data_IF_812315043697
#
_entry.id   IF_812315043697
#
_cell.length_a   1.000
_cell.length_b   1.000
_cell.length_c   1.000
_cell.angle_alpha   90.00
_cell.angle_beta   90.00
_cell.angle_gamma   90.00
#
_symmetry.space_group_name_H-M   'P 1'
#
loop_
_entity.id
_entity.type
_entity.pdbx_description
1 polymer ?
#
# COMPACT_ATOMS: atom_id res chain seq x y z
N UNK A 1 -4.99 -0.44 11.18
CA UNK A 1 -5.92 0.05 9.36
C UNK A 1 -4.25 0.62 8.98
N UNK A 2 -3.85 -0.04 7.81
CA UNK A 2 -2.87 0.48 7.06
C UNK A 2 -3.57 1.32 5.58
N UNK A 3 -2.89 2.11 4.86
CA UNK A 3 -2.93 2.41 3.72
C UNK A 3 -1.40 2.47 3.02
N UNK A 4 -1.19 1.80 2.20
CA UNK A 4 -0.38 1.95 1.30
C UNK A 4 -0.57 2.77 0.24
N UNK A 5 -0.12 3.53 -0.42
CA UNK A 5 0.21 4.53 -0.96
C UNK A 5 1.36 4.34 -2.32
N UNK A 6 1.05 4.01 -3.21
CA UNK A 6 2.09 4.50 -4.61
C UNK A 6 2.01 5.80 -4.08
N UNK A 7 3.31 6.69 -4.68
CA UNK A 7 3.65 8.09 -5.12
C UNK A 7 3.29 8.11 -5.94
N UNK A 8 2.08 8.87 -6.28
CA UNK A 8 0.91 9.29 -7.58
C UNK A 8 2.22 9.66 -8.76
N UNK A 9 2.53 8.53 -9.89
CA UNK A 9 3.26 9.05 -10.77
C UNK A 9 2.72 10.12 -12.23
N UNK A 10 3.49 10.80 -12.51
CA UNK A 10 3.45 11.71 -13.26
C UNK A 10 1.65 12.31 -13.66
N UNK A 11 2.34 13.92 -13.06
CA UNK A 11 1.93 15.22 -13.75
C UNK A 11 2.70 16.44 -13.81
N UNK A 12 3.68 16.99 -15.07
CA UNK A 12 4.44 17.81 -15.58
C UNK A 12 3.93 19.41 -15.44
N UNK A 13 3.02 19.23 -14.56
CA UNK A 13 1.93 20.63 -14.18
C UNK A 13 1.90 21.43 -12.74
N UNK A 14 1.82 22.18 -12.78
CA UNK A 14 1.08 23.44 -11.72
C UNK A 14 0.08 22.96 -10.95
N UNK A 15 -0.51 22.16 -11.58
CA UNK A 15 -1.62 21.46 -10.66
C UNK A 15 -1.15 20.37 -10.29
N UNK A 16 -0.19 20.12 -10.00
CA UNK A 16 -0.29 18.75 -8.56
C UNK A 16 0.31 19.40 -7.36
N UNK A 17 0.62 20.77 -7.09
CA UNK A 17 1.05 21.10 -5.78
C UNK A 17 -0.65 21.52 -5.38
N UNK A 18 -1.56 21.88 -5.93
CA UNK A 18 -2.95 21.47 -5.55
C UNK A 18 -3.48 20.02 -5.51
N UNK A 19 -3.06 18.97 -5.81
CA UNK A 19 -3.43 17.63 -6.13
C UNK A 19 -2.46 17.21 -4.42
N UNK A 20 -1.44 17.26 -4.51
CA UNK A 20 -0.22 17.02 -3.30
C UNK A 20 -0.79 17.54 -2.36
N UNK A 21 -0.68 18.73 -2.14
CA UNK A 21 -1.34 18.78 -0.75
C UNK A 21 -2.93 18.71 -0.60
N UNK A 22 -3.91 18.31 -1.08
CA UNK A 22 -4.72 17.95 -1.15
C UNK A 22 -4.99 16.67 -0.93
N UNK A 23 -4.12 16.14 -1.41
CA UNK A 23 -3.69 14.54 -0.64
C UNK A 23 -3.27 14.11 0.75
N UNK A 24 -2.67 15.31 0.99
CA UNK A 24 -2.02 15.25 2.36
C UNK A 24 -2.70 16.18 3.62
N UNK A 25 -4.27 16.73 3.14
CA UNK A 25 -5.04 17.36 3.93
C UNK A 25 -5.56 15.94 3.98
N UNK A 26 -6.48 15.42 2.77
CA UNK A 26 -7.22 14.20 2.92
C UNK A 26 -6.68 13.22 3.90
N UNK A 27 -5.56 13.06 3.60
CA UNK A 27 -4.71 12.10 4.82
C UNK A 27 -4.77 12.16 6.02
N UNK A 28 -4.50 13.59 6.19
CA UNK A 28 -4.74 14.12 7.43
C UNK A 28 -6.29 13.99 8.39
N UNK A 29 -6.83 14.35 7.22
CA UNK A 29 -8.48 14.48 7.88
C UNK A 29 -9.09 12.83 7.93
N UNK A 30 -8.55 11.93 7.43
CA UNK A 30 -8.43 10.66 7.42
C UNK A 30 -8.19 10.55 8.60
N UNK A 31 -6.99 10.26 8.73
CA UNK A 31 -6.05 9.93 10.26
C UNK A 31 -6.83 10.52 11.48
N UNK A 32 -6.86 11.47 11.28
CA UNK A 32 -7.60 11.90 12.56
C UNK A 32 -8.99 11.41 12.68
N UNK A 33 -10.27 11.01 11.67
CA UNK A 33 -11.30 10.87 11.68
C UNK A 33 -11.11 8.94 12.11
N UNK A 34 -10.10 8.34 11.69
CA UNK A 34 -9.74 7.17 12.40
C UNK A 34 -9.28 7.38 13.46
N UNK A 35 -8.46 7.96 14.13
CA UNK A 35 -7.93 7.61 15.34
C UNK A 35 -8.97 8.20 16.21
N UNK A 36 -9.96 9.31 16.08
CA UNK A 36 -10.94 9.64 16.70
C UNK A 36 -12.56 8.02 16.58
N UNK A 37 -12.86 7.69 16.26
CA UNK A 37 -13.70 6.91 15.73
C UNK A 37 -13.22 5.28 15.94
N UNK A 38 -11.87 4.87 16.08
CA UNK A 38 -11.45 3.66 16.52
C UNK A 38 -10.32 3.93 17.56
N UNK A 39 -10.30 3.23 18.64
CA UNK A 39 -9.75 3.29 19.64
C UNK A 39 -8.31 2.73 19.40
N UNK A 40 -7.15 3.24 20.09
CA UNK A 40 -5.96 2.83 20.23
C UNK A 40 -5.29 1.93 18.47
N UNK A 41 -6.21 2.41 17.39
CA UNK A 41 -5.76 2.40 16.29
C UNK A 41 -4.21 3.03 16.15
N UNK A 42 -3.17 2.02 15.42
CA UNK A 42 -2.24 2.37 14.72
C UNK A 42 -2.09 2.56 13.04
N UNK A 43 -1.28 3.26 12.83
CA UNK A 43 -1.50 3.67 11.10
C UNK A 43 -0.02 3.43 10.83
N UNK A 44 0.35 2.56 9.83
CA UNK A 44 1.56 2.72 8.86
C UNK A 44 1.68 3.07 8.04
N UNK A 45 2.64 3.62 7.23
CA UNK A 45 2.75 3.70 5.55
C UNK A 45 3.63 3.19 4.97
N UNK A 46 3.65 2.65 4.26
CA UNK A 46 4.51 2.29 2.83
C UNK A 46 4.35 2.27 1.30
N UNK A 47 5.01 3.54 1.27
CA UNK A 47 5.39 3.86 -0.20
C UNK A 47 6.66 2.64 -0.46
N UNK A 48 5.82 3.04 -2.44
CA UNK A 48 7.14 1.62 -2.94
C UNK A 48 6.91 2.86 -4.54
N UNK A 49 8.64 2.54 -4.80
CA UNK A 49 8.57 2.72 -6.42
C UNK A 49 9.07 1.15 -6.69
N UNK A 50 9.51 0.82 -7.92
CA UNK A 50 9.71 0.31 -8.63
C UNK A 50 11.37 -0.54 -8.36
N UNK A 51 11.92 -1.67 -8.82
CA UNK A 51 13.03 -2.45 -8.42
C UNK A 51 14.35 -1.13 -9.49
N UNK A 52 13.99 -0.78 -10.42
CA UNK A 52 14.57 0.59 -11.10
C UNK A 52 14.78 1.90 -10.19
N UNK A 53 13.68 2.13 -9.13
CA UNK A 53 14.03 3.27 -8.35
C UNK A 53 14.95 3.47 -7.59
N UNK A 54 15.78 2.20 -7.07
CA UNK A 54 16.83 1.87 -6.05
C UNK A 54 17.55 3.40 -5.76
N UNK A 55 17.84 4.44 -7.12
CA UNK A 55 18.64 5.62 -7.02
C UNK A 55 17.78 6.57 -6.38
N UNK A 56 16.61 6.33 -6.07
CA UNK A 56 15.83 7.28 -5.46
C UNK A 56 15.32 6.06 -3.66
N UNK A 57 15.05 5.62 -3.70
CA UNK A 57 14.30 3.98 -2.98
C UNK A 57 13.54 3.35 -3.89
N UNK A 58 13.50 1.90 -3.52
CA UNK A 58 12.41 0.78 -4.33
C UNK A 58 10.87 1.31 -3.27
N UNK A 59 11.56 0.70 -1.43
CA UNK A 59 10.80 1.21 -0.45
C UNK A 59 11.13 1.69 0.78
N UNK A 60 10.31 3.11 1.20
CA UNK A 60 9.83 3.52 2.52
C UNK A 60 8.78 3.44 3.20
N UNK A 61 9.34 3.22 4.38
CA UNK A 61 8.36 2.48 5.66
C UNK A 61 8.18 3.63 7.07
N UNK A 62 7.28 4.22 7.11
CA UNK A 62 6.68 5.27 8.21
C UNK A 62 6.08 2.89 9.22
N UNK A 63 6.39 3.06 10.50
CA UNK A 63 6.09 2.05 11.12
C UNK A 63 4.48 2.40 11.52
N UNK A 64 3.72 1.69 12.43
CA UNK A 64 2.44 1.58 13.06
C UNK A 64 2.40 2.42 14.28
N UNK A 65 1.80 3.86 14.04
CA UNK A 65 1.86 4.79 15.12
C UNK A 65 0.06 5.35 15.17
N UNK A 66 0.40 6.18 16.49
CA UNK A 66 -0.75 6.24 16.59
C UNK A 66 -0.52 8.14 16.65
N UNK A 67 0.63 8.82 15.90
CA UNK A 67 1.20 10.27 15.71
C UNK A 67 0.55 9.89 14.95
N UNK A 68 -0.44 11.35 14.31
CA UNK A 68 -0.69 11.81 13.29
C UNK A 68 -0.25 12.60 12.44
N UNK A 69 1.14 13.34 13.27
CA UNK A 69 1.85 14.44 12.51
C UNK A 69 3.19 13.39 11.92
N UNK A 70 3.52 12.29 12.31
CA UNK A 70 4.46 11.27 11.80
C UNK A 70 4.02 10.82 10.52
N UNK A 71 2.85 10.50 10.55
CA UNK A 71 2.27 10.15 9.09
C UNK A 71 2.13 11.34 7.90
N UNK A 72 1.67 12.43 8.64
CA UNK A 72 1.77 13.38 7.40
C UNK A 72 3.08 13.72 6.97
N UNK A 73 4.17 14.11 8.01
CA UNK A 73 5.38 14.20 7.71
C UNK A 73 6.40 13.29 6.74
N UNK A 74 5.74 11.81 7.31
CA UNK A 74 6.23 10.98 6.03
C UNK A 74 5.86 10.68 4.90
N UNK A 75 4.51 11.46 4.26
CA UNK A 75 3.76 10.98 3.58
C UNK A 75 4.55 12.32 2.62
N UNK A 76 4.22 13.72 3.07
CA UNK A 76 5.05 14.91 2.51
C UNK A 76 6.53 15.42 2.21
N UNK A 77 7.48 14.06 2.81
CA UNK A 77 8.46 14.19 3.03
C UNK A 77 8.99 12.75 1.81
N UNK A 78 7.82 11.98 1.48
CA UNK A 78 8.31 11.04 0.46
C UNK A 78 8.83 11.43 -0.92
N UNK A 79 9.67 11.48 -1.60
CA UNK A 79 9.95 11.46 -2.95
C UNK A 79 8.86 10.57 -4.10
N UNK A 80 8.52 11.18 -5.19
CA UNK A 80 7.91 10.65 -6.12
C UNK A 80 9.22 9.39 -6.70
N UNK A 81 8.39 8.58 -7.40
CA UNK A 81 8.87 7.61 -7.94
C UNK A 81 8.70 7.39 -9.32
N UNK A 82 9.83 6.91 -10.66
CA UNK A 82 9.00 6.85 -12.05
C UNK A 82 9.10 5.86 -12.09
N UNK A 83 8.89 4.47 -11.42
CA UNK A 83 8.88 3.38 -11.96
C UNK A 83 9.50 3.05 -12.75
N UNK A 84 9.38 1.80 -14.02
CA UNK A 84 10.11 1.44 -15.25
C UNK A 84 9.58 0.94 -16.06
N UNK A 85 8.63 -0.57 -16.15
CA UNK A 85 7.68 -0.72 -16.58
C UNK A 85 6.26 -0.93 -15.66
N UNK A 86 5.78 -1.12 -16.53
CA UNK A 86 4.31 -1.88 -16.27
C UNK A 86 4.20 -2.54 -14.94
N UNK A 87 4.62 -3.45 -14.75
CA UNK A 87 4.03 -4.10 -13.43
C UNK A 87 4.69 -3.49 -11.96
N UNK A 88 4.14 -3.76 -11.28
CA UNK A 88 4.93 -2.89 -9.70
C UNK A 88 5.54 -3.96 -8.36
N UNK A 89 6.27 -3.50 -8.13
CA UNK A 89 6.62 -4.09 -6.64
C UNK A 89 5.89 -4.74 -5.74
N UNK A 90 5.06 -5.11 -5.60
CA UNK A 90 3.94 -5.34 -4.60
C UNK A 90 4.72 -6.05 -3.95
N UNK A 91 4.82 -7.45 -4.46
CA UNK A 91 5.46 -8.27 -3.69
C UNK A 91 6.91 -8.41 -2.85
N UNK A 92 7.20 -7.31 -3.17
CA UNK A 92 8.32 -6.61 -2.14
C UNK A 92 7.61 -5.90 -0.87
N UNK A 93 6.46 -4.97 -1.74
CA UNK A 93 5.58 -4.66 -0.30
C UNK A 93 4.84 -5.41 0.73
N UNK A 94 4.25 -6.49 0.02
CA UNK A 94 3.31 -7.79 1.41
C UNK A 94 5.01 -8.39 2.21
N UNK A 95 6.11 -8.64 1.66
CA UNK A 95 6.97 -9.28 2.54
C UNK A 95 7.43 -7.96 3.66
N UNK A 96 7.63 -6.97 3.06
CA UNK A 96 8.04 -6.08 4.10
C UNK A 96 7.08 -5.58 4.94
N UNK A 97 5.77 -5.82 5.03
CA UNK A 97 4.72 -5.53 5.88
C UNK A 97 4.11 -6.37 6.55
N UNK A 98 4.76 -7.34 6.57
CA UNK A 98 4.97 -8.68 7.50
C UNK A 98 5.81 -7.86 8.76
N UNK A 99 7.02 -7.26 8.32
CA UNK A 99 8.17 -6.93 9.30
C UNK A 99 7.56 -5.65 10.21
N UNK A 100 6.43 -5.00 10.12
CA UNK A 100 5.74 -3.89 10.57
C UNK A 100 5.23 -4.44 12.32
N UNK A 101 5.32 -3.33 13.39
CA UNK A 101 5.63 -4.07 14.31
C UNK A 101 3.48 -4.08 14.71
N UNK A 102 2.90 -5.25 14.59
CA UNK A 102 1.79 -5.66 14.64
C UNK A 102 1.59 -5.95 15.80
N UNK A 103 0.42 -5.47 16.63
CA UNK A 103 0.00 -5.77 18.18
C UNK A 103 -0.63 -7.45 17.36
N UNK A 104 -0.27 -8.32 18.33
CA UNK A 104 -0.49 -9.69 18.73
C UNK A 104 -2.40 -9.80 18.74
N UNK A 105 -2.98 -8.87 19.56
CA UNK A 105 -4.57 -9.22 19.88
C UNK A 105 -5.11 -8.32 18.99
N UNK A 106 -4.56 -7.37 18.18
CA UNK A 106 -5.34 -6.55 17.26
C UNK A 106 -5.96 -7.01 16.55
N UNK A 107 -7.18 -6.00 15.92
CA UNK A 107 -7.43 -6.55 14.40
C UNK A 107 -6.56 -5.47 13.32
N UNK A 108 -5.82 -6.60 12.08
CA UNK A 108 -4.62 -6.00 11.33
C UNK A 108 -5.74 -6.18 10.32
N UNK A 109 -5.34 -4.93 9.52
CA UNK A 109 -5.81 -4.68 8.00
C UNK A 109 -4.53 -4.38 7.13
N UNK A 110 -4.39 -4.54 6.30
CA UNK A 110 -3.56 -3.96 5.16
C UNK A 110 -3.82 -3.67 4.03
N UNK A 111 -4.36 -2.24 3.78
CA UNK A 111 -4.84 -1.90 2.19
C UNK A 111 -3.61 -1.63 1.36
N UNK A 112 -4.28 -1.93 0.22
CA UNK A 112 -2.51 -1.97 -0.88
C UNK A 112 -3.42 -1.25 -2.12
N UNK A 113 -3.01 0.51 -2.15
CA UNK A 113 -2.96 1.23 -3.32
C UNK A 113 -2.22 1.39 -4.70
N UNK A 114 -2.86 0.74 -5.62
CA UNK A 114 -1.94 0.37 -6.70
C UNK A 114 -2.91 0.90 -7.81
N UNK A 115 -2.07 0.71 -8.92
CA UNK A 115 -2.93 0.95 -10.58
C UNK A 115 -3.04 -0.49 -11.46
N UNK A 116 -2.01 -1.24 -11.15
CA UNK A 116 -0.84 -2.08 -12.28
C UNK A 116 -1.06 -3.84 -11.11
N UNK A 117 -0.45 -4.84 -11.91
CA UNK A 117 -0.45 -6.00 -11.10
C UNK A 117 1.18 -6.14 -10.75
N UNK A 118 1.31 -6.67 -10.08
CA UNK A 118 2.87 -7.19 -8.85
C UNK A 118 3.91 -7.90 -10.06
N UNK A 119 5.11 -7.83 -9.74
CA UNK A 119 6.38 -8.40 -11.03
C UNK A 119 5.78 -10.27 -10.50
N UNK A 120 6.11 -10.69 -11.99
CA UNK A 120 6.44 -12.76 -11.47
C UNK A 120 7.51 -12.86 -10.68
N UNK A 121 7.63 -14.02 -10.10
CA UNK A 121 8.78 -14.24 -9.20
C UNK A 121 10.33 -14.47 -10.15
N UNK A 122 10.12 -14.03 -11.32
CA UNK A 122 11.72 -14.35 -12.16
C UNK A 122 11.77 -13.36 -12.26
N UNK A 123 11.32 -12.07 -12.23
CA UNK A 123 11.54 -10.95 -12.53
C UNK A 123 12.50 -10.16 -11.37
N UNK A 124 13.04 -10.88 -10.42
CA UNK A 124 14.39 -10.10 -9.68
C UNK A 124 14.96 -11.59 -8.63
N UNK A 125 15.99 -11.77 -9.11
CA UNK A 125 17.21 -12.66 -7.93
C UNK A 125 16.34 -13.14 -6.33
N UNK A 126 15.56 -12.47 -6.17
CA UNK A 126 15.28 -12.49 -4.67
C UNK A 126 13.73 -13.50 -4.53
N UNK A 127 13.31 -13.39 -6.13
CA UNK A 127 12.34 -14.71 -6.36
C UNK A 127 11.25 -14.42 -5.55
N UNK A 128 10.49 -13.66 -5.27
CA UNK A 128 9.45 -13.13 -4.24
C UNK A 128 7.87 -13.45 -5.05
N UNK A 129 7.09 -14.23 -4.15
CA UNK A 129 6.35 -14.94 -4.77
C UNK A 129 5.00 -13.82 -4.19
N UNK A 130 4.32 -12.54 -4.64
CA UNK A 130 3.32 -12.02 -3.59
C UNK A 130 1.95 -13.23 -3.16
N UNK A 131 1.83 -14.37 -3.98
CA UNK A 131 0.87 -15.47 -3.29
C UNK A 131 1.48 -16.05 -1.70
N UNK A 132 3.04 -16.36 -1.72
CA UNK A 132 3.52 -16.18 -0.39
C UNK A 132 3.36 -15.42 0.18
N UNK A 133 3.65 -14.62 -0.07
CA UNK A 133 3.57 -13.14 1.09
C UNK A 133 2.52 -12.76 1.75
N UNK A 134 1.57 -12.89 0.21
CA UNK A 134 -0.16 -12.70 1.36
C UNK A 134 -0.29 -14.25 1.99
N UNK A 135 -0.03 -14.77 1.48
CA UNK A 135 -0.14 -16.10 2.50
C UNK A 135 0.01 -16.11 4.08
N UNK A 136 1.79 -15.36 4.04
CA UNK A 136 2.23 -15.41 5.16
C UNK A 136 1.65 -14.35 5.88
N UNK A 137 1.22 -13.03 5.79
CA UNK A 137 0.50 -11.90 6.14
C UNK A 137 -0.88 -12.45 6.68
N UNK A 138 -1.63 -13.24 5.59
CA UNK A 138 -3.29 -13.99 6.30
C UNK A 138 -2.49 -14.80 7.50
N UNK A 139 -1.45 -15.73 7.47
CA UNK A 139 -1.11 -16.75 8.37
C UNK A 139 -0.91 -15.46 9.71
N UNK A 140 -0.64 -14.39 9.82
CA UNK A 140 -0.40 -13.34 11.26
C UNK A 140 -1.82 -12.62 11.14
N UNK A 141 -2.87 -13.36 10.31
CA UNK A 141 -4.00 -12.44 10.78
C UNK A 141 -4.38 -11.35 10.30
N UNK A 142 -3.38 -10.83 9.20
CA UNK A 142 -3.59 -9.40 8.73
C UNK A 142 -4.00 -9.81 7.34
N UNK A 143 -5.50 -8.78 7.63
CA UNK A 143 -7.02 -9.05 6.22
C UNK A 143 -6.27 -7.81 5.24
N UNK A 144 -5.51 -8.82 3.71
CA UNK A 144 -5.21 -7.29 3.45
C UNK A 144 -6.12 -7.28 2.14
N UNK A 145 -6.61 -5.77 1.61
CA UNK A 145 -7.38 -5.87 0.54
C UNK A 145 -6.60 -4.89 -0.50
N UNK A 146 -6.82 -4.86 -1.71
CA UNK A 146 -5.98 -4.20 -2.76
C UNK A 146 -7.39 -3.52 -3.80
N UNK A 147 -6.70 -2.19 -3.78
CA UNK A 147 -7.54 -1.37 -4.60
C UNK A 147 -6.75 -0.89 -6.07
N UNK A 148 -6.97 -0.93 -7.21
CA UNK A 148 -6.44 -1.03 -8.72
C UNK A 148 -7.04 -0.06 -9.12
N UNK A 149 -6.74 0.70 -10.10
CA UNK A 149 -7.39 1.79 -10.91
C UNK A 149 -6.78 0.58 -12.26
N UNK A 150 -7.44 0.29 -13.31
CA UNK A 150 -7.32 0.20 -14.75
C UNK A 150 -8.05 1.27 -15.28
N UNK A 151 -7.04 2.32 -16.02
CA UNK A 151 -7.64 3.08 -16.66
C UNK A 151 -8.04 2.66 -18.34
N UNK A 152 -8.58 1.79 -18.23
CA UNK A 152 -9.64 1.53 -19.94
C UNK A 152 -10.85 1.54 -20.07
N UNK A 153 -11.87 2.02 -19.52
CA UNK A 153 -13.27 1.78 -19.01
C UNK A 153 -13.40 1.05 -17.37
N UNK A 154 -13.96 2.52 -16.66
CA UNK A 154 -14.92 2.47 -15.11
C UNK A 154 -15.45 0.81 -15.12
N UNK A 155 -14.87 0.23 -14.28
CA UNK A 155 -15.26 -0.73 -13.49
C UNK A 155 -13.95 -1.35 -11.99
N UNK A 156 -14.58 -0.23 -10.95
CA UNK A 156 -14.09 -0.08 -10.20
C UNK A 156 -13.98 -2.36 -9.52
N UNK A 157 -12.93 -2.90 -9.87
CA UNK A 157 -13.00 -4.02 -9.41
C UNK A 157 -12.40 -3.82 -7.97
N UNK A 158 -13.40 -4.02 -6.69
CA UNK A 158 -12.86 -4.42 -5.96
C UNK A 158 -12.27 -5.46 -5.67
N UNK A 159 -10.97 -5.64 -5.87
CA UNK A 159 -10.02 -6.89 -5.52
C UNK A 159 -9.92 -6.93 -3.66
N UNK A 160 -11.46 -7.47 -3.46
CA UNK A 160 -11.21 -7.80 -2.04
C UNK A 160 -10.65 -9.10 -1.93
N UNK A 161 -9.21 -9.37 -1.36
CA UNK A 161 -8.35 -10.46 -1.08
C UNK A 161 -9.66 -11.26 -0.10
N UNK A 162 -10.85 -11.66 0.31
CA UNK A 162 -10.99 -12.09 0.63
C UNK A 162 -11.43 -13.38 0.00
N UNK A 163 -10.57 -14.52 0.46
CA UNK A 163 -11.02 -16.06 -0.20
C UNK A 163 -11.78 -16.25 0.89
N UNK A 164 -13.00 -16.73 0.31
CA UNK A 164 -13.86 -17.77 0.43
C UNK A 164 -15.68 -17.44 -0.68
N UNK A 165 -15.77 -17.87 -1.69
CA UNK A 165 -16.48 -19.05 -1.81
C UNK A 165 -16.50 -20.13 -2.23
N UNK A 166 -16.60 -21.09 -1.64
CA UNK A 166 -16.18 -22.57 -2.22
C UNK A 166 -17.06 -22.48 -3.66
N UNK A 167 -16.68 -22.91 -4.55
CA UNK A 167 -17.34 -23.71 -5.95
C UNK A 167 -18.13 -24.73 -5.35
N UNK A 168 -19.42 -24.76 -5.51
CA UNK A 168 -20.18 -26.23 -5.78
C UNK A 168 -19.37 -26.88 -6.64
N UNK A 169 -19.20 -28.43 -6.41
CA UNK A 169 -18.69 -29.30 -7.24
C UNK A 169 -20.19 -29.53 -8.16
N UNK A 170 -20.12 -29.23 -9.57
CA UNK A 170 -21.31 -30.28 -10.66
C UNK A 170 -19.91 -30.79 -11.90
#
# INVERSE_FOLDING_TARGET
MKIVMKPLQYIKDLRYLHTAVKLLQNLKETCHRLLRDIPNIRIGIIAHGDFCDNHNYVIKIQDLTSDVQKLVDFAAGTPATGGGDTPECYELVLQKAQQLDWTEDSAKALVVIGDCEPHPPSYTDQKINWHDELNALKAMEVKAVAFGVEVYNIQIHKYVLTTNKKKPEE
#
